data_IF_547657481817
#
_entry.id   IF_547657481817
#
_cell.length_a   1.000
_cell.length_b   1.000
_cell.length_c   1.000
_cell.angle_alpha   90.00
_cell.angle_beta   90.00
_cell.angle_gamma   90.00
#
_symmetry.space_group_name_H-M   'P 1'
#
loop_
_entity.id
_entity.type
_entity.pdbx_description
1 polymer ?
#
# COMPACT_ATOMS: atom_id res chain seq x y z
N UNK A 1 -12.90 -14.16 -41.24
CA UNK A 1 -12.79 -14.77 -39.55
C UNK A 1 -12.29 -13.44 -38.54
N UNK A 2 -13.04 -12.89 -38.17
CA UNK A 2 -12.46 -11.93 -37.03
C UNK A 2 -12.50 -12.56 -35.73
N UNK A 3 -11.50 -12.75 -35.68
CA UNK A 3 -11.30 -13.09 -33.74
C UNK A 3 -12.06 -12.62 -32.80
N UNK A 4 -12.84 -13.28 -32.10
CA UNK A 4 -13.34 -12.27 -31.23
C UNK A 4 -12.54 -11.54 -30.63
N UNK A 5 -12.84 -10.16 -30.62
CA UNK A 5 -11.40 -9.12 -29.38
C UNK A 5 -12.17 -9.27 -28.23
N UNK A 6 -11.83 -10.18 -27.30
CA UNK A 6 -12.32 -10.55 -25.85
C UNK A 6 -11.99 -8.86 -25.42
N UNK A 7 -12.96 -8.57 -25.07
CA UNK A 7 -13.05 -7.03 -24.53
C UNK A 7 -11.79 -7.06 -23.21
N UNK A 8 -10.76 -6.38 -23.11
CA UNK A 8 -9.83 -5.92 -22.04
C UNK A 8 -10.87 -5.71 -20.71
N UNK A 9 -10.09 -5.66 -19.73
CA UNK A 9 -10.78 -5.03 -18.58
C UNK A 9 -10.35 -3.60 -18.88
N UNK A 10 -11.17 -2.22 -18.28
CA UNK A 10 -10.51 -1.07 -18.15
C UNK A 10 -9.57 -0.64 -17.54
N UNK A 11 -9.08 -0.23 -18.11
CA UNK A 11 -7.83 0.16 -17.45
C UNK A 11 -7.80 0.87 -15.64
N UNK A 12 -8.83 1.45 -15.76
CA UNK A 12 -9.36 1.89 -14.15
C UNK A 12 -10.02 1.03 -13.49
N UNK A 13 -10.39 -0.25 -14.00
CA UNK A 13 -10.77 -1.13 -12.81
C UNK A 13 -9.80 -2.31 -12.64
N UNK A 14 -8.78 -2.13 -13.67
CA UNK A 14 -7.70 -3.05 -13.72
C UNK A 14 -6.60 -2.05 -12.40
N UNK A 15 -6.69 -1.10 -12.38
CA UNK A 15 -6.20 -0.24 -11.21
C UNK A 15 -6.50 -0.30 -9.88
N UNK A 16 -8.06 0.12 -10.23
CA UNK A 16 -8.77 -0.28 -8.92
C UNK A 16 -8.59 -1.02 -8.58
N UNK A 17 -8.83 -2.41 -8.51
CA UNK A 17 -8.72 -3.95 -7.86
C UNK A 17 -6.94 -4.06 -7.54
N UNK A 18 -5.83 -3.50 -8.53
CA UNK A 18 -4.65 -3.32 -8.24
C UNK A 18 -4.20 -2.82 -7.01
N UNK A 19 -5.21 -1.44 -6.63
CA UNK A 19 -5.14 -0.61 -5.30
C UNK A 19 -5.48 -1.48 -4.43
N UNK A 20 -6.55 -1.63 -4.12
CA UNK A 20 -7.31 -3.13 -3.08
C UNK A 20 -6.14 -3.97 -3.21
N UNK A 21 -5.84 -4.38 -4.01
CA UNK A 21 -4.74 -5.77 -3.50
C UNK A 21 -3.42 -5.28 -2.86
N UNK A 22 -3.07 -3.77 -3.31
CA UNK A 22 -1.41 -3.88 -3.16
C UNK A 22 -1.68 -3.46 -1.98
N UNK A 23 -3.22 -2.33 -1.34
CA UNK A 23 -2.99 -1.54 -0.08
C UNK A 23 -3.66 -3.09 0.73
N UNK A 24 -4.05 -4.34 0.66
CA UNK A 24 -4.27 -5.51 1.62
C UNK A 24 -3.50 -5.36 2.73
N UNK A 25 -2.60 -5.89 2.61
CA UNK A 25 -1.96 -6.38 3.79
C UNK A 25 -1.19 -4.91 4.75
N UNK A 26 -1.36 -3.71 3.83
CA UNK A 26 -0.70 -2.68 5.02
C UNK A 26 -1.95 -2.06 5.84
N UNK A 27 -3.71 -2.02 5.36
CA UNK A 27 -5.08 -2.66 6.07
C UNK A 27 -4.98 -3.15 6.66
N UNK A 28 -4.30 -4.81 6.82
CA UNK A 28 -4.52 -5.70 7.91
C UNK A 28 -4.09 -5.18 8.96
N UNK A 29 -2.88 -5.03 9.08
CA UNK A 29 -2.33 -4.10 10.15
C UNK A 29 -2.78 -3.56 11.15
N UNK A 30 -4.01 -3.45 10.68
CA UNK A 30 -4.40 -1.74 11.83
C UNK A 30 -4.93 -3.39 13.14
N UNK A 31 -5.75 -4.56 12.88
CA UNK A 31 -6.15 -5.38 13.54
C UNK A 31 -5.38 -6.36 13.59
N UNK A 32 -4.12 -6.67 12.95
CA UNK A 32 -3.19 -7.76 13.84
C UNK A 32 -2.42 -6.95 14.94
N UNK A 33 -2.14 -6.06 14.70
CA UNK A 33 -1.13 -4.97 15.52
C UNK A 33 -1.05 -5.51 16.70
N UNK A 34 -2.45 -5.44 17.37
CA UNK A 34 -3.08 -5.80 18.61
C UNK A 34 -2.66 -7.33 18.57
N UNK A 35 -3.11 -8.13 17.72
CA UNK A 35 -2.80 -9.67 17.99
C UNK A 35 -1.31 -9.76 18.20
N UNK A 36 -0.41 -9.42 17.33
CA UNK A 36 1.22 -9.27 17.11
C UNK A 36 1.22 -9.04 18.91
N UNK A 37 0.82 -7.92 19.64
CA UNK A 37 1.05 -7.17 20.44
C UNK A 37 0.57 -8.45 21.61
N UNK A 38 -0.14 -9.11 21.68
CA UNK A 38 -1.04 -10.39 22.40
C UNK A 38 -0.24 -11.29 22.78
N UNK A 39 0.29 -11.59 21.23
CA UNK A 39 1.37 -12.73 21.08
C UNK A 39 2.92 -12.66 21.29
N UNK A 40 3.36 -11.29 21.40
CA UNK A 40 4.90 -11.25 21.33
C UNK A 40 4.72 -10.62 22.69
N UNK A 41 3.99 -10.58 24.13
CA UNK A 41 3.80 -9.72 24.95
C UNK A 41 4.38 -7.90 24.76
N UNK A 42 4.40 -7.49 23.29
CA UNK A 42 4.32 -6.23 23.67
C UNK A 42 3.94 -5.04 24.18
N UNK A 43 4.60 -4.23 24.55
CA UNK A 43 4.11 -2.45 25.55
C UNK A 43 3.38 -2.12 24.27
N UNK A 44 2.40 -1.44 24.44
CA UNK A 44 2.03 -0.35 23.59
C UNK A 44 2.80 0.65 22.94
N UNK A 45 3.64 1.01 23.02
CA UNK A 45 4.98 1.80 22.79
C UNK A 45 5.81 0.98 22.04
N UNK A 46 5.86 -0.16 22.00
CA UNK A 46 6.57 -1.25 20.92
C UNK A 46 5.50 -1.33 19.40
N UNK A 47 4.19 -1.56 19.99
CA UNK A 47 3.13 -1.52 18.59
C UNK A 47 3.14 -0.52 17.95
N UNK A 48 3.69 1.20 18.81
CA UNK A 48 3.48 2.49 17.73
C UNK A 48 4.64 2.40 17.39
N UNK A 49 6.06 1.84 17.89
CA UNK A 49 7.15 1.73 17.17
C UNK A 49 7.30 0.68 15.79
N UNK A 50 6.32 -0.25 16.05
CA UNK A 50 6.54 -0.99 15.16
C UNK A 50 5.83 -0.88 14.08
N UNK A 51 4.22 0.28 14.21
CA UNK A 51 3.74 1.06 13.24
C UNK A 51 4.75 1.57 12.20
N UNK A 52 5.44 2.89 13.20
CA UNK A 52 6.30 3.68 12.81
C UNK A 52 7.50 3.22 11.88
N UNK A 53 8.20 2.32 12.16
CA UNK A 53 9.17 1.47 11.59
C UNK A 53 8.68 1.44 9.79
N UNK A 54 7.21 0.82 10.07
CA UNK A 54 6.42 0.17 8.65
C UNK A 54 6.25 1.85 7.87
N UNK A 55 6.08 2.75 8.94
CA UNK A 55 5.57 3.75 7.87
C UNK A 55 7.03 4.41 7.11
N UNK A 56 8.16 4.68 8.36
CA UNK A 56 8.70 5.04 7.91
C UNK A 56 9.59 4.16 6.65
N UNK A 57 9.94 2.71 6.21
CA UNK A 57 10.07 2.10 5.72
C UNK A 57 9.38 2.89 4.04
N UNK A 58 7.77 2.82 4.09
CA UNK A 58 7.42 2.83 3.23
C UNK A 58 7.52 4.36 2.26
N UNK A 59 8.05 5.55 3.93
CA UNK A 59 7.95 6.68 3.24
C UNK A 59 9.44 6.85 2.36
N UNK A 60 10.45 6.11 2.79
CA UNK A 60 12.02 6.01 1.89
C UNK A 60 11.74 5.74 0.57
N UNK A 61 10.84 5.40 0.73
CA UNK A 61 10.48 4.48 -0.85
C UNK A 61 10.02 5.43 -2.07
N UNK A 62 8.91 5.98 -1.26
CA UNK A 62 7.79 7.01 -2.38
C UNK A 62 8.70 7.57 -3.23
N UNK A 63 9.35 8.62 -2.84
CA UNK A 63 10.52 9.56 -3.74
C UNK A 63 10.91 9.07 -4.64
N UNK A 64 12.28 7.60 -4.31
CA UNK A 64 13.04 7.09 -5.23
C UNK A 64 11.90 6.26 -6.58
N UNK A 65 10.53 5.93 -5.97
CA UNK A 65 10.01 5.25 -6.69
C UNK A 65 9.19 6.04 -7.97
N UNK A 66 9.09 7.26 -7.96
CA UNK A 66 8.61 8.46 -8.93
C UNK A 66 9.80 8.44 -9.60
N UNK A 67 11.15 8.65 -9.03
CA UNK A 67 12.15 9.02 -9.97
C UNK A 67 12.70 7.37 -10.64
N UNK A 68 12.37 6.70 -10.60
CA UNK A 68 12.78 5.00 -11.21
C UNK A 68 11.60 5.21 -12.07
N UNK A 69 10.01 5.29 -12.09
CA UNK A 69 8.68 4.99 -12.66
C UNK A 69 9.42 6.70 -13.83
N UNK A 70 9.53 7.28 -13.53
CA UNK A 70 10.03 8.46 -14.88
C UNK A 70 10.82 8.06 -16.07
N UNK A 71 12.06 7.06 -15.14
CA UNK A 71 13.57 6.44 -15.91
C UNK A 71 12.84 5.65 -16.70
N UNK A 72 11.92 4.46 -16.22
CA UNK A 72 11.44 3.04 -16.69
C UNK A 72 10.73 3.32 -17.62
N UNK A 73 11.12 2.78 -19.08
CA UNK A 73 9.97 2.45 -20.11
C UNK A 73 8.99 1.54 -19.33
N UNK A 74 9.16 0.51 -19.02
CA UNK A 74 8.39 -0.70 -18.60
C UNK A 74 7.75 -0.61 -17.44
N UNK A 75 6.47 0.22 -17.31
CA UNK A 75 6.06 0.63 -15.95
C UNK A 75 4.69 -0.81 -15.55
N UNK A 76 4.71 -1.18 -16.71
CA UNK A 76 3.69 -2.42 -16.27
C UNK A 76 4.35 -3.64 -15.75
N UNK A 77 5.86 -3.56 -15.68
CA UNK A 77 6.75 -4.71 -15.24
C UNK A 77 7.31 -3.88 -13.44
N UNK A 78 7.40 -2.85 -13.63
CA UNK A 78 7.61 -1.96 -12.31
C UNK A 78 6.44 -2.41 -11.57
N UNK A 79 5.07 -1.94 -11.88
CA UNK A 79 3.75 -2.46 -11.09
C UNK A 79 3.64 -3.95 -10.75
N UNK A 80 4.08 -4.79 -11.97
CA UNK A 80 3.74 -6.35 -11.64
C UNK A 80 4.84 -6.48 -10.23
N UNK A 81 6.07 -6.14 -10.33
CA UNK A 81 7.16 -6.16 -9.17
C UNK A 81 6.70 -5.70 -7.79
N UNK A 82 5.89 -4.80 -8.27
CA UNK A 82 5.01 -4.11 -6.65
C UNK A 82 4.57 -5.38 -6.09
N UNK A 83 3.73 -6.06 -6.61
CA UNK A 83 2.37 -6.72 -6.13
C UNK A 83 3.23 -8.09 -5.24
N UNK A 84 4.09 -8.34 -6.49
CA UNK A 84 5.20 -9.99 -5.49
C UNK A 84 6.02 -8.97 -4.55
N UNK A 85 6.67 -8.22 -4.62
CA UNK A 85 6.98 -7.31 -3.37
C UNK A 85 6.13 -7.44 -1.80
N UNK A 86 4.89 -6.43 -2.56
CA UNK A 86 4.18 -6.83 -1.14
C UNK A 86 3.49 -8.25 -0.87
N UNK A 87 3.34 -9.17 -1.92
CA UNK A 87 2.55 -10.63 -1.20
C UNK A 87 3.95 -11.47 -0.87
N UNK A 88 5.41 -11.31 -1.30
CA UNK A 88 6.61 -12.20 -0.86
C UNK A 88 6.50 -11.42 0.56
N UNK A 89 7.17 -10.03 0.48
CA UNK A 89 7.39 -9.18 1.72
C UNK A 89 6.41 -9.49 3.36
N UNK A 90 5.06 -9.37 2.84
CA UNK A 90 4.41 -9.76 4.21
C UNK A 90 4.23 -10.95 4.71
N UNK A 91 4.27 -11.70 3.21
CA UNK A 91 4.77 -13.35 3.46
C UNK A 91 5.88 -13.67 4.71
N UNK A 92 6.91 -13.18 3.93
CA UNK A 92 8.34 -13.54 5.17
C UNK A 92 7.87 -12.65 6.44
N UNK A 93 7.57 -11.49 6.36
CA UNK A 93 7.22 -11.11 7.92
C UNK A 93 6.36 -11.77 8.80
N UNK A 94 5.79 -12.55 8.45
CA UNK A 94 4.46 -13.78 8.65
C UNK A 94 6.11 -14.78 9.91
N UNK A 95 6.84 -15.17 9.17
CA UNK A 95 7.87 -16.12 9.84
C UNK A 95 8.39 -15.22 10.37
N UNK A 96 8.65 -13.72 11.13
CA UNK A 96 9.40 -13.34 11.96
C UNK A 96 9.44 -13.89 13.04
N UNK A 97 10.99 -14.54 13.45
CA UNK A 97 10.68 -14.62 15.21
C UNK A 97 11.13 -13.99 16.47
N UNK A 98 10.63 -12.54 16.18
CA UNK A 98 10.32 -11.19 17.14
C UNK A 98 10.50 -10.21 16.75
N UNK A 99 10.40 -9.26 17.92
CA UNK A 99 9.76 -7.56 17.26
C UNK A 99 11.04 -7.19 16.36
N UNK A 100 11.87 -7.00 16.22
CA UNK A 100 13.20 -6.27 15.42
C UNK A 100 12.88 -6.62 13.99
N UNK A 101 12.83 -8.41 13.92
CA UNK A 101 12.81 -9.08 12.63
C UNK A 101 11.37 -8.39 11.96
N UNK A 102 10.62 -8.61 12.89
CA UNK A 102 9.49 -8.28 12.05
C UNK A 102 8.97 -6.63 11.96
N UNK A 103 9.78 -5.66 12.72
CA UNK A 103 9.47 -4.55 12.31
C UNK A 103 10.52 -4.05 10.92
N UNK A 104 11.64 -4.87 11.00
CA UNK A 104 12.51 -4.45 9.53
C UNK A 104 11.62 -5.05 8.71
N UNK A 105 11.05 -6.65 8.58
CA UNK A 105 10.54 -7.45 7.39
C UNK A 105 9.33 -6.28 7.22
N UNK A 106 8.77 -5.63 8.10
CA UNK A 106 7.32 -5.17 7.35
C UNK A 106 7.96 -3.80 6.98
N UNK A 107 9.21 -2.92 7.30
CA UNK A 107 9.33 -1.65 6.38
C UNK A 107 9.37 -2.04 5.29
N UNK A 108 10.76 -3.29 4.85
CA UNK A 108 10.70 -3.52 3.52
C UNK A 108 9.56 -4.16 2.83
N UNK A 109 8.54 -4.49 3.40
CA UNK A 109 7.15 -4.97 3.04
C UNK A 109 6.83 -3.50 2.00
N UNK A 110 6.14 -2.71 3.58
CA UNK A 110 6.08 -1.44 3.06
C UNK A 110 6.79 -0.31 1.92
N UNK A 111 7.74 -1.26 1.77
CA UNK A 111 8.60 0.06 0.84
C UNK A 111 7.71 -0.61 -0.76
N UNK A 112 7.64 -1.89 -0.51
CA UNK A 112 6.67 -2.31 -2.19
C UNK A 112 5.25 -2.10 -2.27
N UNK A 113 4.51 -1.84 -0.98
CA UNK A 113 3.54 -0.97 -1.25
C UNK A 113 3.29 0.68 -1.56
N UNK A 114 4.47 1.41 -0.71
CA UNK A 114 4.55 2.68 -0.99
C UNK A 114 5.11 3.08 -2.67
N UNK A 115 5.95 2.48 -3.25
CA UNK A 115 6.15 1.92 -4.98
C UNK A 115 5.18 1.86 -5.49
N UNK A 116 4.27 1.30 -5.54
CA UNK A 116 2.77 1.25 -6.38
C UNK A 116 2.22 2.22 -6.98
N UNK A 117 2.14 3.61 -5.47
CA UNK A 117 1.34 4.66 -5.88
C UNK A 117 1.79 5.53 -6.66
N UNK A 118 2.96 6.06 -6.69
CA UNK A 118 3.45 6.82 -8.09
C UNK A 118 3.62 6.72 -9.18
N UNK A 119 3.76 5.08 -9.04
CA UNK A 119 3.77 4.56 -10.45
C UNK A 119 2.52 4.44 -11.20
N UNK A 120 1.72 3.38 -10.22
CA UNK A 120 -0.06 3.89 -10.68
C UNK A 120 -0.19 4.99 -11.16
N UNK A 121 -0.47 5.90 -10.63
CA UNK A 121 -0.98 7.29 -10.78
C UNK A 121 -0.30 8.43 -12.01
N UNK A 122 0.83 7.89 -11.63
CA UNK A 122 1.80 8.32 -13.26
C UNK A 122 1.07 7.68 -14.47
N UNK A 123 1.01 6.13 -14.45
CA UNK A 123 0.22 5.49 -15.51
C UNK A 123 -1.17 5.71 -15.86
N UNK A 124 -1.88 6.68 -14.75
CA UNK A 124 -3.75 6.64 -15.26
C UNK A 124 -3.90 8.11 -15.48
N UNK A 125 -2.47 9.35 -14.89
CA UNK A 125 -2.54 10.16 -15.44
C UNK A 125 -2.50 10.48 -17.10
N UNK A 126 -1.16 9.65 -17.75
CA UNK A 126 -0.77 9.75 -18.46
C UNK A 126 -1.92 9.04 -19.84
N UNK A 127 -2.80 8.26 -19.52
CA UNK A 127 -3.09 6.75 -20.52
C UNK A 127 -4.57 8.10 -20.56
N UNK A 128 -4.99 8.45 -19.25
CA UNK A 128 -6.43 9.34 -19.73
C UNK A 128 -6.16 10.64 -19.29
N UNK A 129 -5.68 11.25 -19.87
CA UNK A 129 -5.34 13.05 -19.78
C UNK A 129 -6.73 13.54 -19.85
N UNK A 130 -7.64 13.52 -20.31
CA UNK A 130 -8.90 14.15 -20.39
C UNK A 130 -9.90 13.90 -19.19
N UNK A 131 -10.00 12.66 -18.05
CA UNK A 131 -10.63 12.79 -17.04
C UNK A 131 -9.38 12.16 -15.88
N UNK A 132 -8.57 12.78 -15.87
CA UNK A 132 -7.39 13.05 -14.58
C UNK A 132 -8.57 12.14 -13.25
N UNK A 133 -9.07 13.59 -12.38
CA UNK A 133 -10.05 13.56 -11.74
C UNK A 133 -10.78 12.39 -11.84
N UNK A 134 -11.78 12.08 -11.68
CA UNK A 134 -12.51 11.11 -11.93
C UNK A 134 -11.30 9.43 -11.99
N UNK A 135 -10.69 9.07 -12.71
CA UNK A 135 -9.43 8.25 -12.78
C UNK A 135 -8.70 8.12 -11.58
N UNK A 136 -8.69 9.15 -11.31
CA UNK A 136 -8.24 8.96 -9.87
C UNK A 136 -8.88 8.71 -8.92
N UNK A 137 -10.29 9.07 -8.74
CA UNK A 137 -10.98 9.05 -7.66
C UNK A 137 -11.12 7.54 -7.81
N UNK A 138 -11.68 7.22 -8.89
CA UNK A 138 -12.06 5.40 -9.15
C UNK A 138 -10.81 4.76 -8.91
N UNK A 139 -9.51 4.98 -9.29
CA UNK A 139 -8.36 4.18 -8.65
C UNK A 139 -8.53 4.40 -6.76
N UNK A 140 -8.67 5.60 -6.19
CA UNK A 140 -8.62 5.61 -4.60
C UNK A 140 -9.71 4.94 -4.12
N UNK A 141 -10.79 4.43 -4.37
CA UNK A 141 -11.66 3.71 -4.07
C UNK A 141 -11.17 1.82 -4.05
N UNK A 142 -10.08 1.38 -4.55
CA UNK A 142 -9.49 0.83 -4.56
C UNK A 142 -8.99 0.19 -3.02
N UNK A 143 -8.38 1.75 -2.21
CA UNK A 143 -7.33 1.83 -1.26
C UNK A 143 -8.66 1.56 -0.43
N UNK A 144 -9.21 2.71 -0.67
CA UNK A 144 -10.45 2.43 0.24
C UNK A 144 -11.40 1.41 0.69
N UNK A 145 -11.88 0.42 -0.25
CA UNK A 145 -11.75 -1.21 -0.16
C UNK A 145 -11.11 -1.83 0.44
N UNK A 146 -9.83 -1.83 0.15
CA UNK A 146 -8.58 -2.32 1.03
C UNK A 146 -9.08 -2.32 2.49
N UNK A 147 -9.03 -0.64 2.54
CA UNK A 147 -8.90 0.04 4.22
C UNK A 147 -10.50 -0.77 5.11
N UNK A 148 -11.63 -0.85 4.19
CA UNK A 148 -12.87 -1.71 5.26
C UNK A 148 -13.03 -2.84 5.04
N UNK A 149 -12.38 -3.38 3.69
CA UNK A 149 -12.34 -5.04 3.59
C UNK A 149 -11.32 -5.97 3.93
N UNK A 150 -10.01 -5.41 4.52
CA UNK A 150 -9.09 -6.31 4.59
C UNK A 150 -9.36 -6.29 6.43
N UNK A 151 -9.73 -4.92 6.91
CA UNK A 151 -10.05 -5.55 8.65
C UNK A 151 -10.92 -6.29 8.96
N UNK A 152 -12.13 -6.50 8.12
CA UNK A 152 -13.70 -7.29 8.62
C UNK A 152 -12.94 -8.64 8.36
N UNK A 153 -12.08 -8.97 7.28
CA UNK A 153 -11.59 -10.16 6.95
C UNK A 153 -10.85 -10.83 7.81
N UNK A 154 -9.75 -9.82 8.10
CA UNK A 154 -9.11 -9.99 9.26
C UNK A 154 -9.92 -10.72 11.09
N UNK A 155 -10.29 -9.98 11.10
CA UNK A 155 -10.83 -9.79 12.26
C UNK A 155 -11.63 -11.33 12.38
N UNK A 156 -12.30 -11.90 11.34
CA UNK A 156 -13.03 -13.29 11.00
C UNK A 156 -12.18 -14.28 11.17
N UNK A 157 -10.90 -13.93 10.49
CA UNK A 157 -9.48 -15.33 10.10
C UNK A 157 -8.96 -15.28 11.98
N UNK A 158 -8.69 -13.89 12.56
CA UNK A 158 -8.25 -13.74 14.00
C UNK A 158 -9.10 -14.65 15.10
N UNK A 159 -10.56 -15.19 15.28
CA UNK A 159 -11.40 -16.16 15.24
C UNK A 159 -10.96 -17.21 15.56
N UNK A 160 -10.17 -17.98 14.21
CA UNK A 160 -10.32 -19.39 13.86
C UNK A 160 -8.19 -19.34 13.59
N UNK A 161 -7.54 -18.19 13.34
CA UNK A 161 -6.18 -18.26 12.96
C UNK A 161 -5.29 -17.34 14.12
N UNK A 162 -3.81 -17.79 14.28
CA UNK A 162 -2.96 -16.85 14.74
C UNK A 162 -2.72 -16.02 14.03
N UNK A 163 -2.43 -15.23 14.32
CA UNK A 163 -1.79 -13.39 13.72
C UNK A 163 -0.77 -13.98 12.55
N UNK A 164 0.39 -15.09 12.42
CA UNK A 164 0.83 -15.31 11.80
C UNK A 164 0.00 -16.03 10.07
N UNK A 165 -0.77 -16.93 10.58
CA UNK A 165 -1.53 -18.01 9.29
C UNK A 165 -2.28 -16.91 8.87
N UNK A 166 -3.07 -15.51 9.88
CA UNK A 166 -3.84 -14.69 9.21
C UNK A 166 -3.21 -13.71 8.43
N UNK A 167 -1.67 -13.40 9.02
CA UNK A 167 -1.07 -12.53 7.88
C UNK A 167 -0.67 -12.74 6.47
N UNK A 168 -0.30 -14.19 6.88
CA UNK A 168 -0.28 -15.02 5.65
C UNK A 168 -1.18 -15.54 4.55
N UNK A 169 -2.28 -15.04 5.51
CA UNK A 169 -3.80 -15.03 4.01
C UNK A 169 -3.98 -14.33 3.15
N UNK A 170 -4.01 -12.49 4.19
CA UNK A 170 -3.73 -11.35 3.65
C UNK A 170 -3.21 -11.21 2.84
N UNK A 171 -1.99 -11.53 2.31
CA UNK A 171 -1.02 -11.64 1.50
C UNK A 171 -2.01 -12.22 -0.30
N UNK A 172 -2.67 -13.22 -0.07
CA UNK A 172 -3.17 -13.67 -1.15
C UNK A 172 -3.60 -12.68 -2.40
N UNK A 173 -5.04 -11.56 -2.08
CA UNK A 173 -5.15 -10.53 -3.12
C UNK A 173 -3.95 -10.44 -3.86
N UNK A 174 -3.12 -9.38 -3.22
CA UNK A 174 -1.31 -9.04 -3.78
C UNK A 174 -0.59 -10.37 -4.48
N UNK A 175 -1.01 -11.59 -4.49
CA UNK A 175 -0.23 -12.55 -5.23
C UNK A 175 -1.17 -13.05 -6.32
N UNK A 176 -2.29 -13.29 -5.49
CA UNK A 176 -3.67 -13.44 -6.79
C UNK A 176 -3.80 -12.19 -8.56
N UNK A 177 -3.57 -10.80 -7.34
CA UNK A 177 -2.95 -9.77 -8.89
C UNK A 177 -1.98 -9.70 -9.11
N UNK A 178 -0.92 -10.37 -8.90
CA UNK A 178 0.45 -10.49 -9.54
C UNK A 178 0.08 -11.36 -10.31
N UNK A 179 -0.25 -12.28 -10.19
CA UNK A 179 -0.59 -13.61 -11.28
C UNK A 179 -1.39 -12.93 -12.35
N UNK A 180 -2.62 -11.85 -12.02
CA UNK A 180 -3.38 -11.59 -13.41
C UNK A 180 -2.73 -10.67 -13.71
N UNK A 181 -2.40 -9.91 -13.11
CA UNK A 181 -1.05 -8.78 -13.93
C UNK A 181 -0.27 -8.78 -14.85
N UNK A 182 0.64 -10.46 -14.88
CA UNK A 182 1.42 -10.86 -15.56
C UNK A 182 1.25 -10.16 -17.16
N UNK A 183 -0.33 -10.51 -17.62
CA UNK A 183 -0.72 -10.51 -19.05
C UNK A 183 -1.15 -9.14 -19.01
N UNK A 184 -1.54 -8.70 -18.13
CA UNK A 184 -1.86 -7.26 -18.34
C UNK A 184 -0.84 -6.19 -18.58
N UNK A 185 0.31 -6.29 -17.41
CA UNK A 185 1.59 -5.66 -17.46
C UNK A 185 2.02 -5.64 -19.20
N UNK A 186 1.77 -5.71 -19.74
CA UNK A 186 2.21 -6.17 -21.39
C UNK A 186 1.64 -5.12 -22.42
N UNK A 187 0.47 -5.02 -22.04
CA UNK A 187 -0.32 -3.82 -22.43
C UNK A 187 -0.53 -2.45 -21.53
N UNK A 188 0.27 -2.03 -20.74
CA UNK A 188 0.67 -0.91 -20.24
C UNK A 188 1.71 -0.12 -21.12
N UNK A 189 1.25 0.73 -21.64
CA UNK A 189 2.27 1.33 -23.09
C UNK A 189 3.52 2.17 -22.52
N UNK A 190 4.24 1.44 -23.20
CA UNK A 190 5.96 2.14 -22.51
C UNK A 190 5.95 3.55 -22.61
N UNK A 191 6.68 3.96 -21.54
CA UNK A 191 6.79 5.60 -20.92
C UNK A 191 8.14 5.70 -22.11
N UNK A 192 7.46 7.21 -22.59
CA UNK A 192 8.69 8.38 -22.95
C UNK A 192 9.68 8.51 -21.83
N UNK A 193 10.79 8.61 -21.90
CA UNK A 193 11.60 9.22 -20.98
C UNK A 193 11.84 10.47 -21.52
N UNK A 194 12.00 10.98 -19.49
CA UNK A 194 11.94 12.19 -19.55
C UNK A 194 13.30 12.36 -18.85
N UNK A 195 14.44 12.74 -19.01
CA UNK A 195 15.37 12.95 -18.48
C UNK A 195 15.09 14.33 -17.17
N UNK A 196 14.96 13.77 -16.13
CA UNK A 196 14.85 14.67 -14.76
C UNK A 196 16.29 15.26 -15.17
N UNK A 197 16.01 16.44 -15.08
CA UNK A 197 17.41 17.04 -15.24
C UNK A 197 17.73 18.10 -13.99
N UNK A 198 18.54 18.75 -13.90
CA UNK A 198 19.43 19.95 -12.36
C UNK A 198 18.18 21.01 -12.36
N UNK A 199 17.76 21.55 -13.61
CA UNK A 199 16.00 22.46 -13.48
C UNK A 199 15.23 21.93 -13.00
N UNK A 200 14.75 20.24 -13.60
CA UNK A 200 13.16 19.26 -12.67
C UNK A 200 13.55 19.33 -10.96
N UNK A 201 14.85 19.29 -10.54
CA UNK A 201 15.09 18.81 -9.16
C UNK A 201 15.14 20.33 -8.51
N UNK A 202 15.37 21.61 -9.52
CA UNK A 202 15.39 22.95 -8.52
C UNK A 202 14.00 23.33 -8.43
N UNK A 203 12.93 23.29 -9.57
CA UNK A 203 11.84 23.07 -9.72
C UNK A 203 10.94 22.82 -8.81
N UNK A 204 11.32 21.33 -8.32
CA UNK A 204 10.99 20.52 -7.32
C UNK A 204 10.95 21.12 -6.02
N UNK A 205 12.06 21.88 -5.63
CA UNK A 205 12.85 22.17 -4.04
C UNK A 205 11.76 23.51 -4.17
N UNK A 206 11.56 24.14 -5.48
CA UNK A 206 11.24 25.24 -5.02
C UNK A 206 9.63 25.23 -4.70
N UNK A 207 9.14 24.43 -5.22
CA UNK A 207 7.21 24.11 -5.14
C UNK A 207 7.41 23.67 -3.63
N UNK A 208 8.02 22.91 -3.02
CA UNK A 208 7.67 21.95 -1.99
C UNK A 208 7.91 23.11 -0.87
N UNK A 209 9.11 23.78 -0.74
CA UNK A 209 9.89 25.11 -0.23
C UNK A 209 8.62 26.11 -0.28
N UNK A 210 8.03 26.14 -0.99
CA UNK A 210 7.31 27.35 -0.76
C UNK A 210 6.10 27.58 0.18
N UNK A 211 5.63 28.60 0.27
CA UNK A 211 4.63 28.64 1.64
C UNK A 211 3.21 27.59 1.58
N UNK A 212 3.23 27.76 0.00
CA UNK A 212 1.55 26.86 -0.31
C UNK A 212 2.23 25.18 -0.25
N UNK A 213 3.26 25.05 -0.87
CA UNK A 213 4.26 23.27 -0.55
C UNK A 213 4.02 22.78 0.78
N UNK A 214 4.92 24.12 1.80
CA UNK A 214 4.78 23.88 3.28
C UNK A 214 3.29 23.61 3.59
N UNK A 215 2.68 24.50 3.23
CA UNK A 215 0.72 24.37 3.76
C UNK A 215 0.42 23.15 3.32
N UNK A 216 0.38 22.53 2.49
CA UNK A 216 -0.24 21.42 1.84
C UNK A 216 0.72 19.86 2.59
N UNK A 217 1.75 20.21 2.86
CA UNK A 217 2.65 19.39 3.53
C UNK A 217 2.29 18.93 4.77
N UNK A 218 1.51 20.26 5.39
CA UNK A 218 1.60 20.22 7.12
C UNK A 218 0.21 19.65 7.38
N UNK A 219 -1.06 20.17 6.00
CA UNK A 219 -2.34 19.81 5.82
C UNK A 219 -2.50 18.47 5.82
N UNK A 220 -1.82 17.50 4.70
CA UNK A 220 -2.02 15.90 4.23
C UNK A 220 -0.94 15.56 5.72
N UNK A 221 0.15 15.71 6.46
CA UNK A 221 0.75 15.12 7.57
C UNK A 221 -0.31 15.04 8.61
N UNK A 222 -1.02 16.06 9.22
CA UNK A 222 -1.63 16.65 10.10
C UNK A 222 -3.23 15.44 10.08
N UNK A 223 -3.72 14.99 9.00
CA UNK A 223 -4.69 14.91 8.45
C UNK A 223 -4.25 12.85 8.85
N UNK A 224 -2.96 12.52 7.88
CA UNK A 224 -2.49 11.18 7.70
C UNK A 224 -1.83 10.86 9.22
N UNK A 225 -1.86 11.33 10.39
CA UNK A 225 -0.79 11.37 11.58
C UNK A 225 -2.31 11.28 12.31
N UNK A 226 -3.47 12.04 12.19
CA UNK A 226 -4.68 11.57 13.19
C UNK A 226 -5.52 10.24 12.54
N UNK A 227 -5.77 10.34 11.46
CA UNK A 227 -6.01 8.94 10.84
C UNK A 227 -5.26 7.72 11.59
N UNK A 228 -3.66 7.53 11.31
CA UNK A 228 -3.51 6.18 11.58
C UNK A 228 -2.98 6.35 13.39
N UNK A 229 -3.12 7.07 13.97
CA UNK A 229 -3.51 7.64 15.82
C UNK A 229 -4.51 6.82 16.17
N UNK A 230 -6.19 7.14 15.31
CA UNK A 230 -7.42 6.79 15.46
C UNK A 230 -7.44 5.52 15.28
N UNK A 231 -6.60 5.08 13.32
CA UNK A 231 -7.13 3.10 13.25
C UNK A 231 -5.86 2.55 14.31
N UNK A 232 -4.92 2.97 14.78
CA UNK A 232 -4.07 2.61 15.58
C UNK A 232 -4.80 1.63 17.54
N UNK A 233 -5.06 3.29 17.70
CA UNK A 233 -5.45 3.29 19.27
C UNK A 233 -6.93 2.51 19.42
N UNK A 234 -7.74 2.53 18.71
CA UNK A 234 -8.99 2.46 18.84
C UNK A 234 -9.58 1.13 18.75
N UNK A 235 -8.80 0.02 17.81
CA UNK A 235 -8.73 -1.58 18.38
C UNK A 235 -8.08 -1.63 19.93
N UNK A 236 -6.69 -1.36 19.75
CA UNK A 236 -6.37 -1.20 21.40
C UNK A 236 -7.15 -0.76 22.58
N UNK A 237 -7.80 0.06 22.63
CA UNK A 237 -9.06 0.73 23.36
C UNK A 237 -9.83 -0.32 23.44
N UNK A 238 -10.26 -0.92 22.28
CA UNK A 238 -10.99 -1.92 22.21
C UNK A 238 -11.26 -3.05 22.90
N UNK A 239 -10.21 -3.59 23.26
CA UNK A 239 -9.55 -4.81 23.19
C UNK A 239 -9.28 -4.36 24.76
N UNK A 240 -8.18 -3.64 25.04
CA UNK A 240 -8.18 -3.37 26.87
C UNK A 240 -8.79 -3.09 27.21
N UNK A 241 -9.94 -1.72 27.42
CA UNK A 241 -10.39 -1.34 28.18
C UNK A 241 -11.75 -1.99 28.68
N UNK A 242 -12.66 -2.07 26.99
CA UNK A 242 -13.88 -2.51 26.92
C UNK A 242 -14.05 -3.76 26.74
N UNK A 243 -12.97 -4.75 27.00
CA UNK A 243 -12.58 -6.14 26.83
C UNK A 243 -13.32 -6.82 25.45
N UNK A 244 -13.58 -6.19 24.88
CA UNK A 244 -14.11 -6.87 23.46
C UNK A 244 -13.15 -7.88 22.88
N UNK A 245 -13.57 -9.42 22.15
CA UNK A 245 -12.69 -10.19 21.75
C UNK A 245 -12.01 -9.86 20.31
N UNK A 246 -11.32 -10.42 20.01
CA UNK A 246 -10.18 -9.65 18.82
C UNK A 246 -10.89 -9.84 17.31
N UNK A 247 -12.45 -10.47 17.14
CA UNK A 247 -13.12 -10.57 16.20
C UNK A 247 -14.16 -9.74 16.28
N UNK A 248 -14.23 -8.65 17.45
CA UNK A 248 -15.14 -7.85 17.69
C UNK A 248 -14.71 -6.76 17.19
N UNK A 249 -13.46 -6.35 17.55
CA UNK A 249 -12.88 -5.02 17.48
C UNK A 249 -12.62 -4.48 16.05
#
# INVERSE_FOLDING_TARGET
>A
MSTPSGRRPSLQLVFLFGHMANDWCPASLWLLIPAIGLALDLQPSQLGLLISIHAFGAALAYFPAGVIADRTRNQGRLLLMTFWWVGIGYAVASFAPGFWSLALLLAVAGMGDAVWHPIATGVLVRQIPDRRGQTLGIHAVGGTLAEVLSPLLVGLLLTILDWRSTLLVATLPAILMGLAFIWYAQSIPRATHKRIGRSDLIELKRTWSSSKGLALIAAISTYNMALIALMTITPLFLQREIKFSTGIT
#
